data_IF_298951953823
#
_entry.id   IF_298951953823
#
_cell.length_a   1.000
_cell.length_b   1.000
_cell.length_c   1.000
_cell.angle_alpha   90.00
_cell.angle_beta   90.00
_cell.angle_gamma   90.00
#
_symmetry.space_group_name_H-M   'P 1'
#
loop_
_entity.id
_entity.type
_entity.pdbx_description
1 polymer ?
#
# COMPACT_ATOMS: atom_id res chain seq x y z
N UNK A 1 -41.66 -7.54 -8.26
CA UNK A 1 -40.91 -6.30 -9.51
C UNK A 1 -39.61 -6.00 -8.89
N UNK A 2 -38.98 -5.01 -9.46
CA UNK A 2 -38.01 -4.73 -9.28
C UNK A 2 -38.79 -2.88 -8.86
N UNK A 3 -38.07 -2.36 -7.88
CA UNK A 3 -38.98 -0.73 -7.52
C UNK A 3 -38.21 0.08 -7.55
N UNK A 4 -36.53 0.05 -7.62
CA UNK A 4 -35.58 0.27 -7.72
C UNK A 4 -33.85 -0.45 -7.97
N UNK A 5 -33.68 0.46 -9.23
CA UNK A 5 -32.34 -0.23 -9.44
C UNK A 5 -31.11 1.02 -10.05
N UNK A 6 -30.20 1.16 -9.80
CA UNK A 6 -28.99 1.68 -10.49
C UNK A 6 -27.74 0.92 -11.37
N UNK A 7 -27.34 0.87 -12.42
CA UNK A 7 -26.14 0.71 -12.90
C UNK A 7 -25.73 1.58 -13.44
N UNK A 8 -24.27 1.62 -12.74
CA UNK A 8 -23.47 2.79 -12.71
C UNK A 8 -22.11 2.21 -12.85
N UNK A 9 -21.32 2.59 -14.20
CA UNK A 9 -20.15 1.83 -15.32
C UNK A 9 -18.90 3.12 -14.43
N UNK A 10 -18.09 3.39 -14.02
CA UNK A 10 -16.79 3.66 -13.56
C UNK A 10 -15.44 3.04 -14.07
N UNK A 11 -15.56 3.55 -15.93
CA UNK A 11 -14.51 3.15 -16.36
C UNK A 11 -13.35 3.97 -15.06
N UNK A 12 -12.16 2.76 -15.10
CA UNK A 12 -10.66 3.09 -14.36
C UNK A 12 -11.29 3.22 -13.26
N UNK A 13 -12.16 2.99 -12.50
CA UNK A 13 -12.20 2.84 -10.78
C UNK A 13 -11.28 2.28 -9.79
N UNK A 14 -10.48 0.82 -10.89
CA UNK A 14 -9.48 0.20 -10.19
C UNK A 14 -8.10 0.29 -10.91
N UNK A 15 -7.87 1.08 -11.44
CA UNK A 15 -7.24 1.06 -12.64
C UNK A 15 -5.47 1.19 -11.73
N UNK A 16 -5.25 1.09 -10.77
CA UNK A 16 -3.85 1.42 -9.94
C UNK A 16 -3.85 -0.09 -9.08
N UNK A 17 -4.46 -1.02 -9.40
CA UNK A 17 -4.10 -2.10 -8.71
C UNK A 17 -3.88 -3.18 -9.50
N UNK A 18 -2.78 -2.82 -10.13
CA UNK A 18 -1.54 -3.55 -10.80
C UNK A 18 -0.72 -4.55 -9.98
N UNK A 19 0.05 -5.16 -10.26
CA UNK A 19 1.08 -6.08 -8.85
C UNK A 19 1.88 -5.34 -9.33
N UNK A 20 2.53 -4.76 -8.14
CA UNK A 20 3.75 -3.78 -8.52
C UNK A 20 3.62 -2.15 -8.56
N UNK A 21 2.32 -1.85 -8.63
CA UNK A 21 1.76 -0.55 -8.65
C UNK A 21 2.08 0.22 -7.03
N UNK A 22 2.59 -0.38 -6.26
CA UNK A 22 2.86 0.16 -5.00
C UNK A 22 4.14 0.58 -4.79
N UNK A 23 5.27 0.33 -6.00
CA UNK A 23 6.43 1.38 -5.94
C UNK A 23 6.03 3.00 -6.78
N UNK A 24 4.97 2.86 -7.69
CA UNK A 24 4.63 4.21 -8.73
C UNK A 24 3.89 5.01 -7.72
N UNK A 25 3.09 4.55 -6.34
CA UNK A 25 2.41 5.72 -5.14
C UNK A 25 3.16 6.17 -5.09
N UNK A 26 2.79 7.71 -5.08
CA UNK A 26 3.65 8.66 -4.42
C UNK A 26 4.19 8.67 -2.57
N UNK A 27 5.12 9.45 -2.05
CA UNK A 27 5.32 9.15 -0.41
C UNK A 27 4.32 10.48 -0.33
N UNK A 28 4.19 10.31 1.05
CA UNK A 28 3.02 11.68 2.06
C UNK A 28 3.80 13.10 1.41
N UNK A 29 4.75 13.35 1.55
CA UNK A 29 5.44 14.57 1.16
C UNK A 29 6.21 14.93 -0.40
N UNK A 30 5.68 15.36 -1.37
CA UNK A 30 6.53 15.69 -2.71
C UNK A 30 7.78 15.53 -2.35
N UNK A 31 8.68 15.01 -3.30
CA UNK A 31 10.26 15.38 -3.47
C UNK A 31 10.80 16.22 -3.79
N UNK A 32 10.11 17.07 -5.09
CA UNK A 32 10.06 18.55 -5.68
C UNK A 32 9.52 19.76 -5.41
N UNK A 33 8.35 19.72 -4.18
CA UNK A 33 7.66 20.48 -4.32
C UNK A 33 7.37 20.67 -2.80
N UNK A 34 8.22 21.25 -1.57
CA UNK A 34 8.31 21.20 -0.48
C UNK A 34 6.91 21.97 0.44
N UNK A 35 6.24 22.35 -0.40
CA UNK A 35 4.23 22.39 0.39
C UNK A 35 3.31 21.80 -0.08
N UNK A 36 4.00 20.87 -0.95
CA UNK A 36 2.79 19.68 -1.73
C UNK A 36 2.62 18.30 -0.38
N UNK A 37 1.63 17.83 -0.10
CA UNK A 37 1.25 16.31 0.21
C UNK A 37 0.14 15.75 -0.81
N UNK A 38 0.59 14.68 -0.60
CA UNK A 38 -0.41 13.36 -1.06
C UNK A 38 -1.40 12.77 -0.03
N UNK A 39 -2.50 12.95 -0.27
CA UNK A 39 -3.43 12.24 0.48
C UNK A 39 -4.41 11.41 -0.42
N UNK A 40 -4.62 10.02 0.02
CA UNK A 40 -5.64 8.97 -0.78
C UNK A 40 -5.71 7.87 -0.90
N UNK A 41 -5.96 6.92 -1.41
CA UNK A 41 -5.63 5.57 -1.40
C UNK A 41 -4.63 5.08 -2.31
N UNK A 42 -4.00 5.98 -3.07
CA UNK A 42 -2.82 6.08 -3.95
C UNK A 42 -1.92 6.55 -3.19
N UNK A 43 -1.35 6.61 -1.92
CA UNK A 43 -0.23 6.92 -1.24
C UNK A 43 0.45 6.07 -0.98
N UNK A 44 1.84 5.75 -0.63
CA UNK A 44 2.69 5.16 0.24
C UNK A 44 2.37 5.52 1.59
N UNK A 45 2.12 4.07 2.47
CA UNK A 45 1.75 4.63 4.14
C UNK A 45 2.45 3.23 4.66
N UNK A 46 2.88 3.03 5.73
CA UNK A 46 2.98 1.40 6.40
C UNK A 46 2.24 0.93 7.42
N UNK A 47 0.96 2.13 7.43
CA UNK A 47 -0.30 1.50 8.42
C UNK A 47 -0.57 -0.07 7.69
N UNK A 48 -0.78 -0.12 6.63
CA UNK A 48 -0.90 -1.47 6.38
C UNK A 48 -2.59 -1.68 5.67
N UNK A 49 -3.44 -0.71 5.71
CA UNK A 49 -4.99 -0.69 5.32
C UNK A 49 -4.81 -0.10 4.13
N UNK A 50 -6.51 -0.33 3.50
CA UNK A 50 -6.81 -0.19 1.83
C UNK A 50 -8.16 0.79 1.89
N UNK A 51 -8.34 1.52 0.33
CA UNK A 51 -9.13 1.80 0.14
C UNK A 51 -9.91 3.63 1.19
N UNK A 52 -10.74 3.43 2.15
CA UNK A 52 -11.59 4.67 2.71
C UNK A 52 -10.39 4.59 3.96
N UNK A 53 -10.15 4.22 4.28
CA UNK A 53 -9.17 3.71 5.78
C UNK A 53 -8.12 4.43 5.31
N UNK A 54 -7.46 3.88 4.40
CA UNK A 54 -6.11 4.34 3.72
C UNK A 54 -5.89 5.60 3.62
N UNK A 55 -6.95 6.29 3.03
CA UNK A 55 -7.40 7.32 2.52
C UNK A 55 -7.61 8.37 4.03
N UNK A 56 -7.77 8.13 4.19
CA UNK A 56 -7.88 8.95 5.99
C UNK A 56 -7.26 8.74 6.87
N UNK A 57 -6.10 7.69 7.23
CA UNK A 57 -4.67 7.74 7.69
C UNK A 57 -3.43 8.08 7.09
N UNK A 58 -3.70 8.75 5.48
CA UNK A 58 -2.45 9.17 5.16
C UNK A 58 -3.42 10.98 4.97
N UNK A 59 -4.29 10.94 5.12
CA UNK A 59 -4.62 12.41 5.44
C UNK A 59 -3.83 12.68 6.68
N UNK A 60 -3.90 12.33 8.01
CA UNK A 60 -3.56 11.87 9.04
C UNK A 60 -1.86 12.56 9.39
N UNK A 61 -1.64 11.42 8.26
CA UNK A 61 -0.10 11.52 8.35
C UNK A 61 0.73 12.47 7.80
N UNK A 62 -0.41 13.01 6.64
CA UNK A 62 0.44 14.62 6.06
C UNK A 62 -0.45 15.51 7.17
N UNK A 63 -1.12 15.79 7.81
CA UNK A 63 -1.32 16.65 8.55
C UNK A 63 -0.33 16.67 10.01
N UNK A 64 0.12 15.48 10.53
CA UNK A 64 1.12 15.20 11.59
C UNK A 64 2.10 15.50 11.08
N UNK A 65 2.56 15.55 9.90
CA UNK A 65 3.90 16.08 8.93
C UNK A 65 3.49 17.92 8.72
N UNK A 66 2.68 18.09 8.41
CA UNK A 66 2.37 19.77 8.37
C UNK A 66 2.69 20.60 9.86
N UNK A 67 2.31 19.81 10.27
CA UNK A 67 2.47 20.12 11.99
C UNK A 67 3.55 19.69 13.06
N UNK A 68 5.02 19.10 12.10
CA UNK A 68 6.00 18.63 12.92
C UNK A 68 5.75 17.65 13.89
N UNK A 69 4.80 16.85 14.02
CA UNK A 69 4.38 15.61 14.38
C UNK A 69 5.07 14.08 14.20
N UNK A 70 5.19 13.46 14.76
CA UNK A 70 5.08 11.87 14.87
C UNK A 70 4.17 11.70 13.96
N UNK A 71 4.36 10.95 12.39
CA UNK A 71 3.28 10.76 11.43
C UNK A 71 2.33 9.94 11.70
N UNK A 72 2.59 9.21 13.09
CA UNK A 72 1.40 8.09 13.06
C UNK A 72 1.07 8.46 14.47
N UNK A 73 0.96 9.84 14.84
CA UNK A 73 0.04 10.20 16.07
C UNK A 73 -1.36 10.29 16.06
N UNK A 74 -1.81 9.80 16.72
CA UNK A 74 -3.41 10.03 16.70
C UNK A 74 -4.19 8.43 15.66
N UNK A 75 -3.01 7.95 14.92
CA UNK A 75 -3.47 7.04 13.95
C UNK A 75 -3.33 5.79 14.68
N UNK A 76 -4.68 4.37 14.67
CA UNK A 76 -4.79 3.36 15.55
C UNK A 76 -4.72 2.56 14.76
N UNK A 77 -2.94 1.87 15.01
CA UNK A 77 -2.08 0.99 14.51
C UNK A 77 -3.10 -0.49 13.99
N UNK A 78 -2.91 -0.93 12.89
CA UNK A 78 -3.57 -2.01 12.50
C UNK A 78 -3.11 -3.70 13.63
N UNK A 79 -3.97 -4.41 13.60
CA UNK A 79 -2.92 -5.98 13.94
C UNK A 79 -2.01 -6.81 13.54
N UNK A 80 -1.61 -6.69 14.26
CA UNK A 80 -0.07 -7.96 13.69
C UNK A 80 -0.72 -8.99 13.00
N UNK A 81 -0.86 -9.36 11.76
CA UNK A 81 -0.54 -10.64 10.97
C UNK A 81 -1.23 -11.68 12.33
N UNK A 82 -1.33 -12.55 11.51
CA UNK A 82 -1.81 -14.31 12.34
C UNK A 82 -0.29 -14.81 12.43
N UNK A 83 0.01 -15.46 13.65
CA UNK A 83 1.55 -15.96 13.51
C UNK A 83 1.74 -16.65 12.14
N UNK A 84 0.97 -17.32 11.65
CA UNK A 84 0.81 -18.20 10.66
C UNK A 84 1.41 -17.69 9.23
N UNK A 85 0.86 -16.36 9.35
CA UNK A 85 0.77 -15.55 7.79
C UNK A 85 1.89 -14.81 8.34
N UNK A 86 2.49 -14.08 9.36
CA UNK A 86 4.08 -13.69 9.42
C UNK A 86 5.34 -14.83 9.35
N UNK A 87 4.46 -16.00 10.03
CA UNK A 87 5.91 -17.36 9.67
C UNK A 87 5.97 -17.50 7.93
N UNK A 88 5.03 -17.56 7.44
CA UNK A 88 4.96 -17.64 5.69
C UNK A 88 5.39 -17.08 5.27
N UNK A 89 5.27 -15.14 5.53
CA UNK A 89 6.10 -14.24 5.21
C UNK A 89 7.67 -14.64 5.25
N UNK A 90 7.72 -14.40 6.23
CA UNK A 90 9.08 -14.28 6.54
C UNK A 90 9.83 -15.90 6.05
N UNK A 91 9.31 -17.00 5.87
CA UNK A 91 10.14 -17.91 5.25
C UNK A 91 10.40 -17.60 3.66
N UNK A 92 8.87 -17.27 3.24
CA UNK A 92 9.36 -16.83 1.64
C UNK A 92 10.12 -15.64 1.62
N UNK A 93 10.83 -14.82 2.03
CA UNK A 93 11.60 -13.80 2.14
C UNK A 93 12.77 -14.16 2.46
N UNK A 94 13.03 -15.23 3.27
CA UNK A 94 14.45 -15.92 3.63
C UNK A 94 14.76 -16.73 2.49
N UNK A 95 13.87 -17.60 1.51
CA UNK A 95 13.90 -18.29 0.42
C UNK A 95 14.15 -17.95 -0.73
N UNK A 96 13.47 -16.53 -1.23
CA UNK A 96 14.01 -15.49 -2.14
C UNK A 96 15.00 -15.17 -2.01
N UNK A 97 15.83 -14.38 -0.63
CA UNK A 97 17.13 -13.97 -0.41
C UNK A 97 17.95 -15.27 -0.63
N UNK A 98 17.79 -16.21 -0.66
CA UNK A 98 18.51 -17.11 -0.57
C UNK A 98 18.74 -17.62 -2.24
N UNK A 99 17.69 -17.95 -3.43
CA UNK A 99 17.84 -17.95 -4.54
C UNK A 99 18.14 -17.02 -5.77
N UNK A 100 18.32 -15.41 -4.32
CA UNK A 100 18.43 -14.37 -5.71
C UNK A 100 19.79 -14.08 -4.98
N UNK A 101 20.78 -14.80 -4.40
CA UNK A 101 22.11 -14.98 -3.68
C UNK A 101 22.42 -13.74 -2.93
N UNK A 102 21.70 -13.64 -2.34
CA UNK A 102 21.96 -12.52 -0.97
C UNK A 102 20.75 -11.58 -1.17
N UNK A 103 20.43 -11.28 -2.91
CA UNK A 103 19.36 -10.11 -3.18
C UNK A 103 18.41 -10.45 -3.22
N UNK A 104 17.08 -9.76 -2.51
CA UNK A 104 15.97 -10.53 -2.51
C UNK A 104 15.26 -10.29 -3.67
N UNK A 105 15.65 -8.88 -4.28
CA UNK A 105 15.06 -8.11 -5.72
C UNK A 105 15.36 -9.51 -6.76
N UNK A 106 16.34 -10.23 -6.56
CA UNK A 106 17.02 -11.21 -7.71
C UNK A 106 15.92 -12.53 -7.77
N UNK A 107 15.48 -12.60 -6.21
CA UNK A 107 14.70 -14.11 -6.05
C UNK A 107 13.53 -14.28 -6.92
N UNK A 108 13.09 -15.16 -7.51
CA UNK A 108 12.02 -15.47 -8.20
C UNK A 108 10.89 -14.96 -7.24
N UNK A 109 9.98 -14.26 -8.35
CA UNK A 109 8.37 -13.82 -7.83
C UNK A 109 7.55 -14.51 -8.59
N UNK A 110 6.08 -14.42 -7.64
CA UNK A 110 5.01 -15.25 -8.46
C UNK A 110 4.87 -14.32 -9.55
N UNK A 111 4.92 -13.44 -9.94
CA UNK A 111 4.71 -12.53 -10.91
C UNK A 111 5.16 -13.25 -11.95
N UNK A 112 6.81 -13.48 -11.77
CA UNK A 112 7.69 -14.49 -12.97
C UNK A 112 7.07 -15.48 -13.48
N UNK A 113 5.94 -16.60 -12.50
CA UNK A 113 5.79 -17.78 -12.78
C UNK A 113 4.50 -17.84 -13.33
N UNK A 114 3.26 -16.89 -13.04
CA UNK A 114 2.00 -16.44 -13.86
C UNK A 114 1.71 -16.06 -14.70
N UNK A 115 2.94 -15.23 -15.24
CA UNK A 115 2.53 -14.40 -16.74
C UNK A 115 3.78 -14.70 -17.46
N UNK A 116 4.38 -16.53 -17.91
CA UNK A 116 4.69 -16.51 -18.60
C UNK A 116 4.23 -16.92 -19.97
#
# INVERSE_FOLDING_TARGET
TVIDAAVVKLPNAVNWYAPGSYANMPDVKSKDIDNAFFVGDIVRTRHGSWSQEKAFVTGMEAANKIMGSPIDKGILQLSSDEVHVALGRDAVAIGKKILGAGDVSRGPSLVDFLWR
#
